data_IF_418559744502
#
_entry.id   IF_418559744502
#
_cell.length_a   1.000
_cell.length_b   1.000
_cell.length_c   1.000
_cell.angle_alpha   90.00
_cell.angle_beta   90.00
_cell.angle_gamma   90.00
#
_symmetry.space_group_name_H-M   'P 1'
#
loop_
_entity.id
_entity.type
_entity.pdbx_description
1 polymer ?
#
# COMPACT_ATOMS: atom_id res chain seq x y z
N UNK A 1 -5.50 15.22 8.94
CA UNK A 1 -6.38 16.23 9.76
C UNK A 1 -6.59 17.35 9.21
N UNK A 2 -5.40 17.97 9.04
CA UNK A 2 -5.94 19.68 8.68
C UNK A 2 -7.37 19.81 7.82
N UNK A 3 -7.44 19.17 6.92
CA UNK A 3 -8.71 19.19 6.23
C UNK A 3 -9.77 19.17 7.14
N UNK A 4 -9.75 18.44 8.21
CA UNK A 4 -11.22 18.02 9.33
C UNK A 4 -11.41 19.27 10.00
N UNK A 5 -10.21 19.75 10.14
CA UNK A 5 -10.56 21.30 10.94
C UNK A 5 -11.09 22.77 9.97
N UNK A 6 -10.37 22.26 8.71
CA UNK A 6 -11.10 23.39 8.03
C UNK A 6 -12.40 23.57 7.76
N UNK A 7 -13.00 21.83 7.51
CA UNK A 7 -14.81 21.33 7.38
C UNK A 7 -15.20 21.90 8.64
N UNK A 8 -14.72 21.94 9.73
CA UNK A 8 -15.40 22.23 10.99
C UNK A 8 -15.75 23.66 10.94
N UNK A 9 -14.81 24.53 10.29
CA UNK A 9 -14.76 25.73 10.33
C UNK A 9 -15.27 26.26 9.30
N UNK A 10 -16.28 25.79 8.54
CA UNK A 10 -16.95 26.10 7.52
C UNK A 10 -16.30 26.62 5.74
N UNK A 11 -15.43 25.91 5.50
CA UNK A 11 -14.78 25.67 4.23
C UNK A 11 -15.88 24.92 3.62
N UNK A 12 -16.61 25.04 2.85
CA UNK A 12 -17.04 24.43 1.54
C UNK A 12 -16.39 23.76 0.57
N UNK A 13 -16.59 22.63 0.04
CA UNK A 13 -15.55 21.33 -0.52
C UNK A 13 -15.78 22.06 -2.14
N UNK A 14 -14.97 21.66 -2.76
CA UNK A 14 -15.31 22.31 -4.33
C UNK A 14 -15.59 24.12 -4.70
N UNK A 15 -14.58 24.50 -4.03
CA UNK A 15 -14.68 26.07 -3.84
C UNK A 15 -13.49 26.41 -4.51
N UNK A 16 -13.73 27.07 -5.32
CA UNK A 16 -11.98 27.55 -6.46
C UNK A 16 -10.80 28.43 -5.84
N UNK A 17 -11.96 29.47 -5.06
CA UNK A 17 -11.35 30.71 -4.76
C UNK A 17 -11.80 30.81 -3.16
N UNK A 18 -11.43 31.44 -2.09
CA UNK A 18 -11.81 32.34 -1.09
C UNK A 18 -11.36 33.69 -0.96
N UNK A 19 -12.59 34.14 -0.35
CA UNK A 19 -12.21 36.17 -0.22
C UNK A 19 -11.43 36.03 0.91
N UNK A 20 -10.58 37.08 0.75
CA UNK A 20 -9.47 37.87 1.51
C UNK A 20 -9.95 38.21 2.94
N UNK A 21 -11.25 38.63 3.60
CA UNK A 21 -12.07 38.10 4.68
C UNK A 21 -11.81 37.40 5.33
N UNK A 22 -11.70 35.78 4.59
CA UNK A 22 -11.40 35.02 5.26
C UNK A 22 -10.18 34.70 5.54
N UNK A 23 -9.21 35.75 5.59
CA UNK A 23 -7.37 36.00 5.67
C UNK A 23 -6.98 36.62 6.95
N UNK A 24 -8.22 37.49 7.39
CA UNK A 24 -8.06 38.87 8.50
C UNK A 24 -8.30 39.07 9.92
N UNK A 25 -9.04 37.62 10.33
CA UNK A 25 -8.98 37.36 11.76
C UNK A 25 -8.77 36.58 12.42
N UNK A 26 -8.20 36.59 13.52
CA UNK A 26 -6.86 35.60 14.31
C UNK A 26 -7.79 34.05 14.14
N UNK A 27 -8.99 33.69 14.26
CA UNK A 27 -9.38 32.36 13.47
C UNK A 27 -9.28 32.01 11.91
N UNK A 28 -9.31 32.93 11.40
CA UNK A 28 -9.61 32.90 10.27
C UNK A 28 -7.97 32.70 9.46
N UNK A 29 -7.10 33.10 10.03
CA UNK A 29 -5.83 33.33 9.14
C UNK A 29 -5.09 31.66 9.97
N UNK A 30 -5.42 31.27 10.74
CA UNK A 30 -5.35 29.59 10.89
C UNK A 30 -6.11 28.61 9.11
N UNK A 31 -6.98 29.19 9.04
CA UNK A 31 -7.50 28.43 8.00
C UNK A 31 -6.58 28.86 6.22
N UNK A 32 -6.01 30.16 6.34
CA UNK A 32 -5.21 30.72 5.22
C UNK A 32 -3.70 29.89 5.43
N UNK A 33 -3.09 29.56 6.55
CA UNK A 33 -2.07 29.08 7.22
C UNK A 33 -2.31 27.52 6.34
N UNK A 34 -3.44 26.84 6.92
CA UNK A 34 -3.69 25.68 6.99
C UNK A 34 -3.85 25.10 5.45
N UNK A 35 -3.93 25.98 4.43
CA UNK A 35 -4.36 25.77 2.92
C UNK A 35 -2.96 25.76 2.27
N UNK A 36 -2.34 26.94 2.83
CA UNK A 36 -0.70 26.58 2.18
C UNK A 36 0.17 25.48 2.60
N UNK A 37 -0.50 25.18 4.39
CA UNK A 37 0.54 23.93 4.38
C UNK A 37 0.15 23.01 3.59
N UNK A 38 -1.12 22.51 3.65
CA UNK A 38 -1.82 21.37 2.75
C UNK A 38 -1.26 21.40 1.54
N UNK A 39 -1.03 22.47 0.53
CA UNK A 39 -1.14 22.72 -0.76
C UNK A 39 1.12 22.27 -0.16
N UNK A 40 1.94 23.12 0.10
CA UNK A 40 3.52 22.25 0.55
C UNK A 40 3.39 20.48 0.64
N UNK A 41 2.46 20.16 1.53
CA UNK A 41 2.16 18.43 2.16
C UNK A 41 1.65 17.89 0.73
N UNK A 42 0.87 18.80 -0.17
CA UNK A 42 0.22 18.00 -1.52
C UNK A 42 1.99 17.92 -2.49
N UNK A 43 2.02 18.96 -2.52
CA UNK A 43 4.02 19.04 -3.17
C UNK A 43 4.97 17.80 -2.90
N UNK A 44 5.05 17.85 -1.50
CA UNK A 44 5.54 16.80 -0.67
C UNK A 44 5.40 15.10 -0.97
N UNK A 45 4.16 15.03 -0.98
CA UNK A 45 3.65 13.98 -1.46
C UNK A 45 3.75 14.02 -2.76
N UNK A 46 3.58 14.70 -3.87
CA UNK A 46 4.09 14.49 -5.00
C UNK A 46 5.17 14.34 -5.34
N UNK A 47 6.40 14.56 -4.47
CA UNK A 47 7.39 14.41 -4.27
C UNK A 47 8.36 13.03 -4.30
N UNK A 48 7.44 12.50 -3.34
CA UNK A 48 7.18 10.99 -2.65
C UNK A 48 7.34 10.13 -3.77
N UNK A 49 6.25 10.05 -4.87
CA UNK A 49 6.32 9.25 -5.62
C UNK A 49 6.92 9.20 -6.81
N UNK A 50 8.12 10.78 -6.51
CA UNK A 50 9.19 10.15 -7.75
C UNK A 50 10.63 9.20 -7.01
N UNK A 51 10.47 9.31 -5.40
CA UNK A 51 11.06 8.33 -4.94
C UNK A 51 10.55 6.85 -4.97
N UNK A 52 8.95 6.65 -5.14
CA UNK A 52 8.40 5.17 -4.98
C UNK A 52 8.60 4.70 -6.93
N UNK A 53 8.72 5.62 -7.83
CA UNK A 53 9.00 5.39 -9.23
C UNK A 53 10.48 5.09 -9.21
N UNK A 54 11.46 5.53 -8.34
CA UNK A 54 12.65 5.33 -8.68
C UNK A 54 12.79 3.92 -8.00
N UNK A 55 12.37 3.44 -6.65
CA UNK A 55 12.50 2.43 -6.16
C UNK A 55 11.95 0.84 -6.71
N UNK A 56 10.52 1.38 -7.18
CA UNK A 56 9.55 0.46 -8.52
C UNK A 56 10.47 -0.14 -9.54
N UNK A 57 11.50 1.37 -10.38
CA UNK A 57 12.07 1.21 -11.67
C UNK A 57 13.46 0.45 -11.12
N UNK A 58 14.12 0.72 -10.00
CA UNK A 58 15.68 -0.45 -9.75
C UNK A 58 14.99 -1.77 -9.15
N UNK A 59 13.74 -2.07 -8.78
CA UNK A 59 13.77 -2.98 -8.13
C UNK A 59 13.12 -3.74 -9.06
N UNK A 60 12.59 -3.77 -10.46
CA UNK A 60 12.02 -4.32 -11.79
C UNK A 60 13.35 -4.54 -12.55
N UNK A 61 14.10 -3.82 -12.34
CA UNK A 61 16.03 -3.76 -13.41
C UNK A 61 16.83 -4.92 -13.00
N UNK A 62 17.21 -4.66 -11.59
CA UNK A 62 18.04 -4.87 -10.38
C UNK A 62 18.11 -5.69 -8.68
N UNK A 63 16.70 -5.38 -8.62
CA UNK A 63 16.28 -6.32 -7.63
C UNK A 63 16.48 -7.61 -7.31
N UNK A 64 16.67 -8.16 -6.24
CA UNK A 64 16.69 -9.42 -5.80
C UNK A 64 15.70 -10.48 -6.64
N UNK A 65 15.57 -11.29 -7.18
CA UNK A 65 14.80 -12.39 -7.33
C UNK A 65 14.06 -12.91 -6.11
N UNK A 66 12.76 -12.80 -6.11
CA UNK A 66 11.92 -12.81 -5.63
C UNK A 66 11.61 -14.40 -5.43
N UNK A 67 11.78 -14.95 -3.89
CA UNK A 67 10.98 -16.94 -3.80
C UNK A 67 9.55 -16.94 -4.18
N UNK A 68 9.25 -17.85 -3.97
CA UNK A 68 7.54 -18.14 -4.34
C UNK A 68 6.99 -17.29 -2.47
N UNK A 69 7.63 -17.15 -1.43
CA UNK A 69 6.68 -16.91 -0.50
C UNK A 69 7.78 -16.23 0.16
N UNK A 70 7.90 -14.83 -0.24
CA UNK A 70 8.85 -13.78 0.32
C UNK A 70 8.37 -13.34 1.57
N UNK A 71 7.12 -13.58 1.88
CA UNK A 71 6.09 -12.79 3.04
C UNK A 71 5.93 -13.89 4.36
N UNK A 72 5.80 -14.58 4.58
CA UNK A 72 5.28 -16.03 4.72
C UNK A 72 3.91 -16.35 4.75
N UNK A 73 3.42 -15.75 4.15
CA UNK A 73 1.70 -15.57 3.61
C UNK A 73 1.11 -17.10 3.66
N UNK A 74 0.29 -17.15 4.16
CA UNK A 74 -0.63 -18.66 4.05
C UNK A 74 -1.83 -18.41 2.77
N UNK A 75 -1.92 -17.70 1.85
CA UNK A 75 -2.73 -17.77 1.09
C UNK A 75 -2.64 -18.31 -0.49
N UNK A 76 -3.60 -18.89 -1.07
CA UNK A 76 -2.92 -19.24 -2.51
C UNK A 76 -2.08 -19.15 -3.49
N UNK A 77 -1.94 -17.34 -3.33
CA UNK A 77 -1.43 -16.98 -4.24
C UNK A 77 0.37 -16.92 -3.87
N UNK A 78 0.71 -17.40 -2.63
CA UNK A 78 2.11 -17.52 -2.15
C UNK A 78 2.50 -19.33 -2.33
N UNK A 79 1.75 -19.58 -3.38
CA UNK A 79 1.83 -21.59 -2.90
C UNK A 79 2.44 -21.06 -4.83
N UNK A 80 2.67 -20.46 -5.46
CA UNK A 80 3.17 -20.69 -6.98
C UNK A 80 4.32 -19.99 -7.07
N UNK A 81 5.17 -20.07 -7.83
CA UNK A 81 6.58 -19.56 -8.35
C UNK A 81 6.19 -17.89 -8.35
N UNK A 82 7.41 -17.24 -8.04
CA UNK A 82 7.21 -15.56 -8.62
C UNK A 82 8.31 -15.61 -9.74
N UNK A 83 8.06 -15.05 -10.65
CA UNK A 83 6.37 -14.90 -11.60
C UNK A 83 5.18 -16.47 -11.11
N UNK A 84 4.45 -16.42 -11.08
CA UNK A 84 3.41 -17.16 -11.45
C UNK A 84 3.87 -17.74 -13.20
N UNK A 85 3.59 -19.49 -13.17
CA UNK A 85 3.22 -19.67 -14.94
C UNK A 85 2.03 -19.24 -15.07
N UNK A 86 1.88 -19.55 -16.55
CA UNK A 86 0.82 -19.21 -17.08
C UNK A 86 -0.82 -20.08 -16.39
N UNK A 87 -0.53 -21.27 -16.11
CA UNK A 87 -1.47 -21.78 -15.96
C UNK A 87 -1.51 -21.58 -14.33
N UNK A 88 -1.08 -20.82 -13.65
CA UNK A 88 -0.77 -20.50 -12.40
C UNK A 88 -0.53 -21.97 -11.45
N UNK A 89 -1.19 -22.80 -11.23
CA UNK A 89 -0.98 -24.14 -10.46
C UNK A 89 -1.15 -25.32 -11.44
N UNK A 90 -0.14 -25.82 -10.96
CA UNK A 90 -0.22 -27.60 -12.30
C UNK A 90 -1.40 -28.63 -11.52
N UNK A 91 -1.27 -28.09 -10.14
CA UNK A 91 -2.46 -29.18 -9.90
C UNK A 91 -3.53 -28.54 -8.87
N UNK A 92 -5.11 -28.54 -8.95
CA UNK A 92 -6.27 -28.33 -8.06
C UNK A 92 -5.47 -28.34 -6.53
N UNK A 93 -5.72 -26.86 -5.84
CA UNK A 93 -5.14 -26.87 -4.46
C UNK A 93 -6.02 -27.62 -3.86
N UNK A 94 -5.79 -28.44 -2.75
CA UNK A 94 -7.09 -28.33 -1.32
C UNK A 94 -6.90 -27.73 0.00
N UNK A 95 -8.05 -27.24 0.42
CA UNK A 95 -8.03 -26.48 1.05
C UNK A 95 -8.31 -26.69 2.08
N UNK A 96 -7.74 -26.93 3.26
CA UNK A 96 -7.73 -28.01 4.67
C UNK A 96 -8.16 -26.67 6.01
N UNK A 97 -7.79 -25.58 5.60
CA UNK A 97 -7.59 -24.38 6.67
C UNK A 97 -7.90 -22.79 6.71
N UNK A 98 -8.22 -22.24 7.43
CA UNK A 98 -8.20 -20.75 7.42
C UNK A 98 -7.15 -19.92 6.85
N UNK A 99 -7.16 -18.73 6.12
CA UNK A 99 -5.55 -17.99 5.61
C UNK A 99 -4.70 -17.27 7.13
N UNK A 100 -5.75 -17.29 8.20
CA UNK A 100 -4.95 -16.51 9.38
C UNK A 100 -5.04 -17.46 10.40
N UNK A 101 -5.15 -19.03 10.48
CA UNK A 101 -4.86 -20.18 11.14
C UNK A 101 -2.82 -20.14 11.22
N UNK A 102 -2.53 -18.98 11.70
CA UNK A 102 -0.43 -18.69 11.58
C UNK A 102 -0.47 -19.86 13.37
N UNK A 103 0.85 -20.32 12.74
CA UNK A 103 1.38 -21.49 14.10
C UNK A 103 1.12 -23.11 13.50
N UNK A 104 -0.25 -23.11 12.90
CA UNK A 104 -0.22 -24.41 12.55
C UNK A 104 0.34 -25.18 11.32
N UNK A 105 0.47 -26.49 10.73
CA UNK A 105 0.67 -26.67 9.15
C UNK A 105 -0.06 -26.09 8.67
N UNK A 106 0.66 -25.91 7.11
CA UNK A 106 0.36 -25.03 6.00
C UNK A 106 -1.52 -25.96 5.35
N UNK A 107 -2.14 -25.07 5.33
CA UNK A 107 -3.36 -25.11 5.06
C UNK A 107 -3.73 -26.38 3.43
N UNK A 108 -2.56 -27.23 2.96
CA UNK A 108 -2.59 -27.38 2.04
C UNK A 108 -2.42 -28.77 1.19
N UNK A 109 -3.03 -29.23 0.74
CA UNK A 109 -2.53 -30.50 0.23
C UNK A 109 -1.86 -30.28 -1.44
N UNK A 110 -1.32 -31.50 -1.86
CA UNK A 110 -1.06 -31.73 -3.59
C UNK A 110 -0.30 -30.54 -3.87
N UNK A 111 0.40 -29.85 -3.11
CA UNK A 111 1.35 -28.66 -4.16
C UNK A 111 2.57 -29.43 -4.04
N UNK A 112 3.50 -29.46 -4.68
CA UNK A 112 4.66 -29.77 -5.19
C UNK A 112 5.89 -29.29 -3.89
N UNK A 113 6.31 -30.14 -3.21
CA UNK A 113 6.81 -30.04 -1.69
C UNK A 113 7.89 -28.91 -1.79
N UNK A 114 8.16 -29.32 -2.68
CA UNK A 114 9.76 -27.80 -3.27
C UNK A 114 9.37 -26.39 -3.11
N UNK A 115 7.77 -26.39 -2.90
CA UNK A 115 7.54 -24.73 -2.59
C UNK A 115 7.32 -24.29 -1.09
N UNK A 116 7.14 -25.57 -0.46
CA UNK A 116 6.90 -25.98 1.02
C UNK A 116 7.68 -26.09 1.66
N UNK A 117 9.24 -26.45 1.79
CA UNK A 117 9.80 -26.66 2.32
C UNK A 117 11.43 -26.00 2.07
N UNK A 118 11.50 -24.82 1.95
CA UNK A 118 12.45 -23.23 2.07
C UNK A 118 12.28 -22.91 3.77
N UNK A 119 12.91 -23.08 4.81
CA UNK A 119 13.28 -22.45 5.84
C UNK A 119 13.33 -21.07 5.30
N UNK A 120 12.87 -19.55 5.34
CA UNK A 120 13.08 -18.65 5.33
C UNK A 120 14.04 -18.54 6.66
N UNK A 121 15.73 -18.43 6.25
CA UNK A 121 16.24 -17.87 7.50
C UNK A 121 15.99 -16.11 7.51
#
# INVERSE_FOLDING_TARGET
MPMHWLGLLGMQRRVSYYDSQFHSSDLLSFVAGTNLFVSISAFVLGASMLIFAYNALRSAKAGKVAGPNPWGARTLEWMTSSPPPYYNFAEIPIVLSGPYDYGKPLPYANISQDLATEPVA
#
